data_IF_244369012919
#
_entry.id   IF_244369012919
#
_cell.length_a   1.000
_cell.length_b   1.000
_cell.length_c   1.000
_cell.angle_alpha   90.00
_cell.angle_beta   90.00
_cell.angle_gamma   90.00
#
_symmetry.space_group_name_H-M   'P 1'
#
loop_
_entity.id
_entity.type
_entity.pdbx_description
1 polymer ?
#
# COMPACT_ATOMS: atom_id res chain seq x y z
N UNK A 1 -36.83 -16.37 30.44
CA UNK A 1 -37.03 -15.08 31.35
C UNK A 1 -35.13 -14.88 32.18
N UNK A 2 -35.02 -13.70 31.67
CA UNK A 2 -34.37 -12.32 31.67
C UNK A 2 -33.73 -12.20 30.57
N UNK A 3 -34.21 -11.19 29.45
CA UNK A 3 -33.93 -10.63 28.42
C UNK A 3 -32.49 -9.40 29.24
N UNK A 4 -31.89 -9.36 28.24
CA UNK A 4 -31.37 -7.70 28.37
C UNK A 4 -30.85 -7.33 27.33
N UNK A 5 -31.99 -6.86 26.19
CA UNK A 5 -32.15 -5.92 25.44
C UNK A 5 -30.73 -4.96 25.37
N UNK A 6 -29.98 -4.77 24.73
CA UNK A 6 -28.71 -3.43 24.54
C UNK A 6 -29.24 -2.82 23.11
N UNK A 7 -29.56 -1.90 23.23
CA UNK A 7 -30.36 -1.10 22.13
C UNK A 7 -29.80 -1.19 20.54
N UNK A 8 -30.80 -1.24 19.49
CA UNK A 8 -30.23 -1.30 18.17
C UNK A 8 -30.45 0.12 17.71
N UNK A 9 -28.97 0.49 17.43
CA UNK A 9 -28.85 1.49 15.99
C UNK A 9 -28.02 0.51 15.19
N UNK A 10 -28.72 -0.12 14.18
CA UNK A 10 -28.57 -0.74 13.20
C UNK A 10 -27.24 -0.18 11.98
N UNK A 11 -26.28 -0.03 12.49
CA UNK A 11 -24.92 0.36 12.26
C UNK A 11 -25.16 -0.75 10.93
N UNK A 12 -25.20 -0.76 9.83
CA UNK A 12 -24.79 -1.88 8.68
C UNK A 12 -23.66 -2.53 8.54
N UNK A 13 -23.46 -2.82 7.59
CA UNK A 13 -22.43 -3.77 7.57
C UNK A 13 -21.63 -2.90 7.24
N UNK A 14 -19.86 -2.06 7.50
CA UNK A 14 -19.04 -1.66 7.09
C UNK A 14 -17.89 -2.36 6.19
N UNK A 15 -18.40 -2.57 5.06
CA UNK A 15 -17.33 -3.14 3.84
C UNK A 15 -16.65 -2.12 2.92
N UNK A 16 -15.16 -2.82 3.75
CA UNK A 16 -13.92 -1.66 3.11
C UNK A 16 -13.41 -2.67 1.51
N UNK A 17 -13.47 -1.59 0.87
CA UNK A 17 -13.55 -2.14 -0.73
C UNK A 17 -11.48 -2.42 -0.87
N UNK A 18 -11.04 -3.63 -1.57
CA UNK A 18 -9.81 -3.48 -1.34
C UNK A 18 -9.22 -2.35 -1.82
N UNK A 19 -9.45 -1.69 -2.48
CA UNK A 19 -8.96 -0.60 -3.30
C UNK A 19 -8.58 0.57 -2.02
N UNK A 20 -9.28 0.61 -1.07
CA UNK A 20 -8.80 1.45 -0.02
C UNK A 20 -7.63 0.99 0.61
N UNK A 21 -7.81 -0.42 0.41
CA UNK A 21 -6.42 -0.88 1.36
C UNK A 21 -4.98 -0.70 0.39
N UNK A 22 -4.92 -0.92 -1.06
CA UNK A 22 -4.22 -0.43 -1.56
C UNK A 22 -4.06 1.19 -1.38
N UNK A 23 -4.72 1.85 -1.18
CA UNK A 23 -4.33 3.41 -1.16
C UNK A 23 -3.75 3.84 0.24
N UNK A 24 -3.96 2.90 1.29
CA UNK A 24 -3.40 2.97 2.80
C UNK A 24 -1.91 2.53 2.70
N UNK A 25 -1.91 1.45 2.22
CA UNK A 25 -0.53 0.41 1.80
C UNK A 25 0.35 1.82 1.04
N UNK A 26 -0.07 2.42 0.08
CA UNK A 26 0.72 2.91 -0.64
C UNK A 26 0.94 4.55 -0.01
N UNK A 27 0.29 4.63 0.50
CA UNK A 27 0.82 6.27 1.08
C UNK A 27 1.58 5.65 2.57
N UNK A 28 1.71 5.03 2.97
CA UNK A 28 2.51 4.63 4.01
C UNK A 28 3.99 4.15 3.52
N UNK A 29 4.03 3.09 2.88
CA UNK A 29 4.90 3.19 2.04
C UNK A 29 5.76 4.06 1.44
N UNK A 30 4.98 5.10 1.08
CA UNK A 30 5.97 6.49 0.17
C UNK A 30 6.29 6.91 1.34
N UNK A 31 5.72 7.12 2.44
CA UNK A 31 6.26 7.87 3.68
C UNK A 31 7.88 7.48 4.05
N UNK A 32 7.81 6.57 3.77
CA UNK A 32 9.26 5.82 4.37
C UNK A 32 10.46 6.18 3.83
N UNK A 33 11.32 6.87 4.89
CA UNK A 33 12.53 7.43 4.17
C UNK A 33 13.60 6.21 3.53
N UNK A 34 13.80 6.31 2.65
CA UNK A 34 14.43 5.59 1.46
C UNK A 34 13.98 5.07 0.31
N UNK A 35 12.01 4.62 0.48
CA UNK A 35 11.55 4.56 -0.44
C UNK A 35 11.48 5.66 -1.61
N UNK A 36 11.80 5.40 -3.07
CA UNK A 36 11.72 6.69 -3.99
C UNK A 36 10.60 6.43 -4.79
N UNK A 37 9.66 5.27 -5.20
CA UNK A 37 8.80 5.68 -5.77
C UNK A 37 8.36 4.34 -5.67
N UNK A 38 7.22 3.90 -5.99
CA UNK A 38 5.83 2.75 -6.13
C UNK A 38 5.99 2.46 -7.41
N UNK A 39 6.00 0.93 -8.06
CA UNK A 39 5.84 0.32 -9.12
C UNK A 39 4.68 -0.91 -9.81
N UNK A 40 4.31 -0.74 -10.73
CA UNK A 40 3.90 -1.69 -11.13
C UNK A 40 4.41 -2.93 -11.50
N UNK A 41 3.70 -4.08 -11.91
CA UNK A 41 3.89 -5.35 -11.67
C UNK A 41 4.27 -5.72 -13.37
N UNK A 42 3.27 -5.25 -14.32
CA UNK A 42 3.29 -5.18 -15.45
C UNK A 42 3.86 -3.95 -16.60
N UNK A 43 5.26 -4.18 -16.37
CA UNK A 43 6.39 -3.46 -17.31
C UNK A 43 5.28 -3.76 -19.29
N UNK A 44 4.22 -3.32 -18.88
CA UNK A 44 3.40 -3.20 -20.56
C UNK A 44 4.43 -1.75 -21.06
N UNK A 45 5.10 -2.24 -21.58
CA UNK A 45 6.11 -1.91 -22.93
C UNK A 45 4.98 -0.93 -23.91
N UNK A 46 4.02 -0.89 -23.33
CA UNK A 46 2.56 0.18 -23.93
C UNK A 46 2.71 1.75 -24.45
N UNK A 47 3.83 2.39 -25.23
CA UNK A 47 3.65 3.73 -25.28
C UNK A 47 2.70 4.67 -25.26
N UNK A 48 1.79 4.44 -24.33
CA UNK A 48 0.52 5.05 -24.68
C UNK A 48 -0.75 5.25 -23.27
N UNK A 49 -0.65 4.20 -22.71
CA UNK A 49 -1.45 4.00 -21.22
C UNK A 49 -0.58 4.15 -20.00
N UNK A 50 -0.71 4.91 -19.40
CA UNK A 50 -0.39 5.08 -17.48
C UNK A 50 -0.41 3.45 -16.85
N UNK A 51 0.31 2.94 -16.64
CA UNK A 51 -0.12 1.92 -16.29
C UNK A 51 -0.44 2.54 -14.49
N UNK A 52 -1.97 2.58 -14.61
CA UNK A 52 -2.51 3.10 -13.16
C UNK A 52 -3.01 1.66 -12.32
N UNK A 53 -1.46 1.62 -11.59
CA UNK A 53 -1.58 1.02 -10.33
C UNK A 53 -0.59 1.32 -9.60
N UNK A 54 -0.98 1.34 -8.22
CA UNK A 54 -0.16 2.24 -6.69
C UNK A 54 0.75 1.41 -6.86
N UNK A 55 1.32 0.30 -7.63
CA UNK A 55 2.34 -1.04 -6.82
C UNK A 55 2.27 -2.04 -6.01
N UNK A 56 0.97 -1.68 -5.40
CA UNK A 56 0.68 -2.36 -4.43
C UNK A 56 -0.51 -3.70 -4.77
N UNK A 57 -0.18 -5.14 -4.77
CA UNK A 57 -1.35 -5.87 -5.18
C UNK A 57 -1.84 -6.74 -3.77
N UNK A 58 -3.01 -7.24 -3.71
CA UNK A 58 -3.50 -7.72 -2.59
C UNK A 58 -4.39 -8.97 -3.42
N UNK A 59 -3.71 -10.37 -2.26
CA UNK A 59 -4.22 -11.47 -2.62
C UNK A 59 -4.98 -11.99 -1.34
N UNK A 60 -6.30 -12.11 -1.10
CA UNK A 60 -7.38 -12.49 0.21
C UNK A 60 -7.35 -14.34 -0.75
N UNK A 61 -6.72 -15.41 0.24
CA UNK A 61 -7.01 -16.45 -0.13
C UNK A 61 -6.64 -17.31 1.60
N UNK A 62 -7.87 -17.71 1.37
CA UNK A 62 -8.74 -18.69 2.78
C UNK A 62 -8.72 -17.81 3.71
N UNK A 63 -9.22 -16.52 3.72
CA UNK A 63 -9.38 -16.01 4.65
C UNK A 63 -7.81 -15.07 5.53
N UNK A 64 -6.81 -15.60 4.49
CA UNK A 64 -5.67 -14.45 5.05
C UNK A 64 -5.44 -13.46 3.83
N UNK A 65 -4.94 -12.17 4.03
CA UNK A 65 -4.86 -11.26 3.13
C UNK A 65 -2.96 -10.93 3.08
N UNK A 66 -2.93 -11.40 1.68
CA UNK A 66 -1.03 -11.30 1.76
C UNK A 66 -0.94 -9.89 0.85
N UNK A 67 -0.43 -8.91 1.01
CA UNK A 67 0.00 -8.19 0.26
C UNK A 67 2.01 -8.36 -0.51
N UNK A 68 1.30 -8.07 -1.35
CA UNK A 68 3.04 -7.90 -2.73
C UNK A 68 3.13 -6.18 -3.03
N UNK A 69 4.18 -5.91 -2.24
CA UNK A 69 4.42 -4.25 -2.49
C UNK A 69 5.71 -4.12 -3.58
N UNK A 70 5.62 -3.42 -4.90
CA UNK A 70 6.89 -2.99 -5.67
C UNK A 70 7.10 -1.45 -5.59
N UNK A 71 8.86 -2.04 -4.82
CA UNK A 71 9.22 -0.67 -4.45
C UNK A 71 10.35 -0.32 -5.18
N UNK A 72 10.84 0.87 -5.55
CA UNK A 72 12.29 1.56 -5.72
C UNK A 72 12.62 2.05 -5.06
N UNK A 73 13.98 1.86 -4.42
CA UNK A 73 14.49 2.24 -3.34
C UNK A 73 15.67 3.49 -3.43
N UNK A 74 16.17 4.63 -2.67
CA UNK A 74 17.21 5.27 -3.16
C UNK A 74 18.41 4.56 -2.73
N UNK A 75 19.44 4.72 -3.65
CA UNK A 75 20.84 4.37 -3.33
C UNK A 75 21.59 5.29 -1.86
N UNK A 76 22.53 4.63 -1.33
CA UNK A 76 23.12 4.37 -0.46
C UNK A 76 22.07 4.47 0.85
N UNK A 77 21.36 3.26 0.80
CA UNK A 77 20.74 2.74 2.15
C UNK A 77 20.36 1.26 2.18
N UNK A 78 20.42 0.79 3.47
CA UNK A 78 20.19 -0.68 3.68
C UNK A 78 19.04 -1.37 3.71
N UNK A 79 18.40 -1.56 1.90
CA UNK A 79 17.77 -2.55 1.87
C UNK A 79 16.76 -3.22 2.46
N UNK A 80 17.51 -4.47 3.32
CA UNK A 80 16.65 -5.29 4.34
C UNK A 80 16.16 -4.42 5.60
N UNK A 81 16.72 -3.51 6.14
CA UNK A 81 16.51 -2.23 7.11
C UNK A 81 15.03 -1.73 6.59
N UNK A 82 14.99 -1.12 5.52
CA UNK A 82 13.84 -0.33 4.82
C UNK A 82 12.70 -1.17 4.28
N UNK A 83 13.14 -2.53 3.62
CA UNK A 83 12.08 -3.55 3.89
C UNK A 83 11.40 -4.04 5.18
N UNK A 84 11.91 -4.26 6.36
CA UNK A 84 11.82 -4.53 7.91
C UNK A 84 10.84 -3.30 8.15
N UNK A 85 11.38 -1.77 7.65
CA UNK A 85 10.32 -0.79 7.93
C UNK A 85 8.59 -0.92 7.64
N UNK A 86 9.14 -1.04 6.31
CA UNK A 86 7.94 -1.24 5.46
C UNK A 86 7.08 -2.36 5.79
N UNK A 87 7.47 -2.98 5.97
CA UNK A 87 6.49 -4.28 6.49
C UNK A 87 5.92 -4.28 8.13
N UNK A 88 6.56 -3.15 8.62
CA UNK A 88 6.38 -2.84 10.28
C UNK A 88 4.92 -1.87 9.98
N UNK A 89 5.16 -0.72 9.09
CA UNK A 89 4.54 0.69 9.22
C UNK A 89 3.66 0.08 8.51
N UNK A 90 3.33 -1.01 7.58
CA UNK A 90 2.23 -1.51 6.76
C UNK A 90 1.31 -1.74 7.41
N UNK A 91 1.78 -3.38 8.37
CA UNK A 91 0.79 -3.39 9.09
C UNK A 91 0.44 -3.10 10.07
N UNK A 92 0.93 -1.97 10.47
CA UNK A 92 0.61 -0.95 11.60
C UNK A 92 -0.57 -0.07 11.18
N UNK A 93 -0.48 0.18 10.20
CA UNK A 93 -0.76 1.25 9.53
C UNK A 93 -2.65 0.43 9.06
N UNK A 94 -2.38 -0.46 8.77
CA UNK A 94 -3.71 -1.16 7.98
C UNK A 94 -4.25 -2.00 9.10
N UNK A 95 -3.97 -2.34 10.41
CA UNK A 95 -4.55 -2.76 11.47
C UNK A 95 -5.26 -1.68 11.94
N UNK A 96 -4.41 -0.04 12.40
CA UNK A 96 -4.81 0.90 13.34
C UNK A 96 -6.03 1.30 12.06
N UNK A 97 -6.47 1.87 10.70
CA UNK A 97 -7.20 2.31 10.02
C UNK A 97 -8.76 1.08 9.41
N UNK A 98 -8.09 0.00 9.82
CA UNK A 98 -9.40 -1.12 9.06
C UNK A 98 -9.60 -1.98 9.61
N UNK A 99 -8.67 -2.06 11.35
CA UNK A 99 -8.94 -3.15 12.23
C UNK A 99 -8.62 -4.64 11.20
N UNK A 100 -8.22 -4.58 10.11
CA UNK A 100 -7.89 -6.00 9.31
C UNK A 100 -6.22 -6.38 9.65
N UNK A 101 -6.38 -7.44 10.36
CA UNK A 101 -4.70 -8.22 10.24
C UNK A 101 -4.16 -8.30 8.88
N UNK A 102 -3.24 -8.22 8.62
CA UNK A 102 -2.62 -8.53 7.01
C UNK A 102 -1.02 -9.35 7.31
N UNK A 103 -1.12 -10.67 7.17
CA UNK A 103 -0.93 -11.86 7.59
C UNK A 103 0.58 -11.55 7.05
N UNK A 104 0.82 -11.30 5.42
CA UNK A 104 1.98 -11.51 4.65
C UNK A 104 2.45 -10.04 3.96
N UNK A 105 3.34 -9.70 4.28
CA UNK A 105 3.85 -8.36 3.68
C UNK A 105 4.76 -8.82 3.10
N UNK A 106 5.21 -8.50 1.19
CA UNK A 106 6.36 -9.32 0.58
C UNK A 106 6.51 -8.16 -0.67
N UNK A 107 7.95 -7.58 -0.18
CA UNK A 107 8.06 -6.12 -1.03
C UNK A 107 9.53 -7.00 -1.86
N UNK A 108 8.66 -6.66 -2.87
CA UNK A 108 9.48 -6.83 -4.11
C UNK A 108 10.48 -5.41 -4.65
N UNK A 109 11.72 -5.29 -4.29
CA UNK A 109 13.13 -4.32 -4.74
C UNK A 109 12.43 -4.43 -6.54
N UNK A 110 12.42 -3.49 -7.13
CA UNK A 110 12.67 -3.52 -8.64
C UNK A 110 14.02 -2.74 -8.57
N UNK A 111 14.62 -1.97 -8.33
CA UNK A 111 15.57 -1.44 -8.27
C UNK A 111 15.96 -0.76 -6.85
N UNK A 112 17.03 0.09 -7.49
CA UNK A 112 17.67 1.48 -6.57
C UNK A 112 17.99 2.45 -7.43
N UNK A 113 17.32 3.74 -7.25
CA UNK A 113 17.44 4.74 -7.93
C UNK A 113 18.99 5.39 -7.31
N UNK A 114 19.52 5.84 -8.59
CA UNK A 114 21.02 7.08 -7.99
C UNK A 114 20.48 8.24 -8.13
N UNK A 115 20.85 9.11 -7.31
CA UNK A 115 20.37 10.65 -6.76
C UNK A 115 20.61 11.57 -7.68
N UNK A 116 20.75 11.44 -9.06
CA UNK A 116 20.66 12.06 -10.73
C UNK A 116 19.36 12.90 -10.84
N UNK A 117 18.05 12.48 -9.96
CA UNK A 117 16.82 12.84 -10.36
C UNK A 117 15.72 13.46 -9.34
N UNK A 118 16.00 14.66 -8.52
CA UNK A 118 15.10 14.97 -7.83
C UNK A 118 14.07 14.19 -7.39
N UNK A 119 13.77 13.84 -6.05
CA UNK A 119 12.83 13.43 -5.52
C UNK A 119 11.51 14.38 -5.72
N UNK A 120 10.26 13.77 -7.08
CA UNK A 120 8.62 14.08 -7.29
C UNK A 120 8.22 14.43 -5.96
N UNK A 121 7.77 16.11 -5.55
CA UNK A 121 7.40 16.17 -4.37
C UNK A 121 5.87 15.08 -4.15
N UNK A 122 5.62 15.52 -2.86
CA UNK A 122 4.64 14.33 -2.13
C UNK A 122 3.72 14.61 -3.11
N UNK A 123 2.94 16.07 -3.22
CA UNK A 123 2.20 16.44 -3.64
C UNK A 123 1.38 16.21 -5.18
N UNK A 124 3.14 16.01 -6.32
CA UNK A 124 2.97 15.26 -7.17
C UNK A 124 2.69 13.89 -7.54
N UNK A 125 2.57 13.19 -6.44
CA UNK A 125 2.26 11.57 -6.68
C UNK A 125 0.59 11.22 -6.59
N UNK A 126 -0.06 12.65 -6.07
CA UNK A 126 -1.71 12.36 -5.38
C UNK A 126 -2.57 13.16 -6.33
N UNK A 127 -2.00 14.09 -7.31
CA UNK A 127 -3.15 14.42 -8.23
C UNK A 127 -4.05 13.98 -8.77
N UNK A 128 -5.13 14.64 -9.24
CA UNK A 128 -6.52 13.81 -9.44
C UNK A 128 -7.01 12.69 -10.20
N UNK A 129 -5.68 12.65 -10.86
CA UNK A 129 -5.76 11.44 -11.68
C UNK A 129 -5.21 10.29 -10.76
N UNK A 130 -4.93 10.26 -9.81
CA UNK A 130 -4.53 8.95 -9.07
C UNK A 130 -6.34 8.79 -8.18
N UNK A 131 -7.01 9.34 -8.30
CA UNK A 131 -7.88 9.06 -7.40
C UNK A 131 -9.25 8.31 -8.72
N UNK A 132 -8.97 8.82 -9.43
CA UNK A 132 -9.75 8.49 -11.01
C UNK A 132 -9.80 7.44 -11.40
N UNK A 133 -8.54 6.35 -10.91
CA UNK A 133 -8.70 5.66 -11.80
C UNK A 133 -9.30 4.08 -11.38
#
# INVERSE_FOLDING_TARGET
>A
MAEKTVHSEELGDIVIAPEVLEVIIGITTAKIDGVYALRNKRFSDSLGKKAEGRGVYIDTKEGKVAVEIYVYLAYGISIPTVAIKIQKEVKEAVAQTTEIIVDDVNIHVVGVVTEKLPKPNFADLFDEGFFNA
#
